data_IF_539819205663
#
_entry.id   IF_539819205663
#
_cell.length_a   1.000
_cell.length_b   1.000
_cell.length_c   1.000
_cell.angle_alpha   90.00
_cell.angle_beta   90.00
_cell.angle_gamma   90.00
#
_symmetry.space_group_name_H-M   'P 1'
#
loop_
_entity.id
_entity.type
_entity.pdbx_description
1 polymer ?
#
# COMPACT_ATOMS: atom_id res chain seq x y z
N UNK A 1 -19.77 3.01 -4.60
CA UNK A 1 -18.55 2.96 -5.61
C UNK A 1 -17.20 2.29 -5.36
N UNK A 2 -17.48 1.76 -4.02
CA UNK A 2 -16.51 0.79 -3.08
C UNK A 2 -16.55 -0.72 -3.84
N UNK A 3 -14.81 -1.38 -4.11
CA UNK A 3 -14.78 -2.23 -4.55
C UNK A 3 -14.69 -3.43 -3.19
N UNK A 4 -14.23 -2.92 -2.43
CA UNK A 4 -13.44 -3.77 -1.24
C UNK A 4 -13.35 -2.85 -0.11
N UNK A 5 -14.26 -3.09 1.09
CA UNK A 5 -14.57 -2.57 2.21
C UNK A 5 -13.58 -1.84 2.70
N UNK A 6 -13.68 -0.99 3.29
CA UNK A 6 -12.97 -0.15 4.08
C UNK A 6 -11.65 -0.68 5.42
N UNK A 7 -10.97 -0.26 5.39
CA UNK A 7 -10.40 -0.39 7.09
C UNK A 7 -10.16 0.99 7.84
N UNK A 8 -10.10 0.74 9.04
CA UNK A 8 -9.92 1.95 9.83
C UNK A 8 -8.33 1.81 10.08
N UNK A 9 -7.91 2.83 10.26
CA UNK A 9 -6.30 3.09 11.09
C UNK A 9 -6.08 5.01 11.75
N UNK A 10 -6.10 4.38 13.01
CA UNK A 10 -5.46 5.20 13.49
C UNK A 10 -4.24 5.88 13.27
N UNK A 11 -3.97 7.03 12.44
CA UNK A 11 -2.82 7.38 11.69
C UNK A 11 -1.83 8.13 12.86
N UNK A 12 -2.76 8.86 13.34
CA UNK A 12 -2.16 10.42 14.53
C UNK A 12 -1.72 9.24 15.86
N UNK A 13 -2.29 8.29 16.59
CA UNK A 13 -2.23 7.84 17.72
C UNK A 13 -3.00 9.00 18.33
N UNK A 14 -3.47 9.68 17.60
CA UNK A 14 -4.68 10.43 19.19
C UNK A 14 -6.50 9.90 19.09
N UNK A 15 -6.47 9.20 18.60
CA UNK A 15 -7.76 8.78 17.94
C UNK A 15 -8.31 9.33 16.49
N UNK A 16 -7.84 9.64 15.78
CA UNK A 16 -8.29 10.33 14.73
C UNK A 16 -7.72 9.19 13.63
N UNK A 17 -9.20 8.75 13.76
CA UNK A 17 -9.31 7.23 12.68
C UNK A 17 -9.35 7.70 11.32
N UNK A 18 -9.19 7.51 9.93
CA UNK A 18 -9.46 7.29 8.65
C UNK A 18 -9.16 6.20 8.13
N UNK A 19 -10.31 5.89 6.96
CA UNK A 19 -10.56 4.91 6.34
C UNK A 19 -9.46 5.09 4.79
N UNK A 20 -9.24 3.88 4.54
CA UNK A 20 -8.96 3.72 3.20
C UNK A 20 -9.68 3.08 2.37
N UNK A 21 -10.32 3.53 1.35
CA UNK A 21 -11.40 3.13 0.50
C UNK A 21 -10.64 2.44 -0.96
N UNK A 22 -11.00 1.54 -1.67
CA UNK A 22 -10.71 1.28 -3.03
C UNK A 22 -12.13 1.65 -3.97
N UNK A 23 -12.28 2.58 -4.87
CA UNK A 23 -13.29 2.81 -5.67
C UNK A 23 -13.01 1.97 -7.09
N UNK A 24 -14.31 1.92 -7.80
CA UNK A 24 -14.04 1.01 -9.11
C UNK A 24 -13.52 1.96 -9.93
N UNK A 25 -13.26 3.01 -10.20
CA UNK A 25 -12.53 4.08 -11.15
C UNK A 25 -10.55 3.26 -10.79
N UNK A 26 -10.64 2.41 -10.20
CA UNK A 26 -9.24 1.80 -9.50
C UNK A 26 -8.29 3.11 -9.04
N UNK A 27 -9.29 3.79 -8.20
CA UNK A 27 -8.73 4.74 -7.16
C UNK A 27 -8.12 4.19 -5.83
N UNK A 28 -7.51 4.76 -5.10
CA UNK A 28 -7.42 4.74 -3.51
C UNK A 28 -7.24 5.94 -2.37
N UNK A 29 -8.29 5.95 -2.05
CA UNK A 29 -8.56 7.86 -1.16
C UNK A 29 -8.04 7.18 0.17
N UNK A 30 -8.20 8.19 0.71
CA UNK A 30 -7.97 7.92 2.63
C UNK A 30 -8.86 9.24 2.69
N UNK A 31 -10.17 9.01 4.05
CA UNK A 31 -11.13 9.63 4.55
C UNK A 31 -10.85 9.66 5.66
N UNK A 32 -11.72 10.82 6.61
CA UNK A 32 -11.38 10.85 7.78
C UNK A 32 -13.18 10.20 8.38
N UNK A 33 -13.68 10.54 9.36
CA UNK A 33 -14.88 9.71 9.61
C UNK A 33 -15.73 11.09 9.41
N UNK A 34 -15.53 11.73 8.71
CA UNK A 34 -16.58 13.17 8.36
C UNK A 34 -16.87 12.88 7.09
N UNK A 35 -16.08 12.19 6.37
CA UNK A 35 -15.82 12.06 4.76
C UNK A 35 -15.24 12.93 3.99
N UNK A 36 -14.03 13.32 5.05
CA UNK A 36 -13.19 14.30 4.23
C UNK A 36 -11.62 13.68 4.11
N UNK A 37 -10.75 13.81 3.08
CA UNK A 37 -9.75 13.96 2.88
C UNK A 37 -8.53 14.50 3.61
N UNK A 38 -7.44 14.03 3.69
CA UNK A 38 -6.29 14.59 4.49
C UNK A 38 -5.72 15.75 3.68
N UNK A 39 -5.56 16.70 4.25
CA UNK A 39 -5.34 17.74 3.38
C UNK A 39 -3.80 17.19 2.68
N UNK A 40 -2.73 16.42 2.84
CA UNK A 40 -2.00 16.40 2.30
C UNK A 40 -1.67 14.77 1.66
N UNK A 41 -3.05 14.21 1.39
CA UNK A 41 -3.13 12.92 0.68
C UNK A 41 -3.55 13.22 -0.38
N UNK A 42 -2.40 12.67 -1.62
CA UNK A 42 -1.71 13.01 -2.91
C UNK A 42 -2.64 11.76 -3.71
N UNK A 43 -3.34 10.44 -2.95
CA UNK A 43 -4.59 9.70 -3.77
C UNK A 43 -3.00 8.17 -4.36
N UNK A 44 -4.11 7.25 -4.52
CA UNK A 44 -3.23 6.39 -5.02
C UNK A 44 -3.84 5.95 -6.58
N UNK A 45 -3.71 5.94 -7.49
CA UNK A 45 -3.63 5.81 -8.66
C UNK A 45 -3.53 5.10 -9.77
N UNK A 46 -3.02 3.78 -9.45
CA UNK A 46 -1.78 3.18 -10.62
C UNK A 46 -2.52 2.89 -11.74
N UNK A 47 -1.84 2.91 -13.19
CA UNK A 47 -2.36 2.79 -14.41
C UNK A 47 -3.28 1.10 -14.68
N UNK A 48 -2.71 0.10 -13.83
CA UNK A 48 -3.22 -1.35 -13.72
C UNK A 48 -4.58 -1.43 -12.63
N UNK A 49 -5.00 -2.33 -13.02
CA UNK A 49 -6.00 -3.11 -11.92
C UNK A 49 -5.91 -3.26 -10.36
N UNK A 50 -5.64 -2.61 -9.46
CA UNK A 50 -5.47 -3.07 -8.35
C UNK A 50 -6.33 -4.02 -8.02
N UNK A 51 -5.48 -5.40 -7.47
CA UNK A 51 -6.36 -6.80 -6.49
C UNK A 51 -6.64 -7.20 -5.36
N UNK A 52 -6.04 -6.08 -4.56
CA UNK A 52 -6.80 -6.02 -3.30
C UNK A 52 -6.76 -4.69 -2.76
N UNK A 53 -7.05 -4.61 -1.51
CA UNK A 53 -7.31 -3.17 -0.21
C UNK A 53 -5.55 -3.10 -0.38
N UNK A 54 -4.97 -1.80 -0.38
CA UNK A 54 -3.69 -1.75 0.12
C UNK A 54 -2.80 -2.54 1.26
N UNK A 55 -2.10 -2.86 2.04
CA UNK A 55 -1.67 -3.23 3.01
C UNK A 55 -0.57 -2.80 3.39
N UNK A 56 -1.18 -2.13 4.68
CA UNK A 56 -0.15 -1.26 5.85
C UNK A 56 1.04 -2.17 5.70
N UNK A 57 2.22 -1.27 5.74
CA UNK A 57 3.50 -1.43 5.65
C UNK A 57 4.32 -0.28 6.64
N UNK A 58 4.54 -0.86 8.32
CA UNK A 58 5.42 0.05 8.92
C UNK A 58 6.35 -0.26 8.85
N UNK A 59 7.86 0.43 8.74
CA UNK A 59 8.87 0.06 8.14
C UNK A 59 10.01 1.84 8.68
N UNK A 60 10.81 1.37 9.59
CA UNK A 60 11.70 2.41 10.14
C UNK A 60 10.59 3.41 11.10
N UNK A 61 9.75 3.08 11.64
CA UNK A 61 8.38 4.27 11.95
C UNK A 61 7.71 4.83 11.27
N UNK A 62 7.70 4.46 10.00
CA UNK A 62 7.10 4.98 8.88
C UNK A 62 6.23 3.94 8.26
N UNK A 63 4.92 4.29 7.96
CA UNK A 63 3.58 3.99 7.16
C UNK A 63 4.01 3.98 5.67
N UNK A 64 3.73 2.49 5.09
CA UNK A 64 3.97 2.58 3.62
C UNK A 64 2.78 1.96 3.56
N UNK A 65 2.37 2.02 1.95
CA UNK A 65 1.52 1.03 1.58
C UNK A 65 1.55 -0.12 0.28
N UNK A 66 1.77 -0.94 0.39
CA UNK A 66 1.93 -2.26 -0.12
C UNK A 66 0.36 -2.09 -1.44
N UNK A 67 0.88 -1.81 -2.68
CA UNK A 67 -0.64 -1.96 -3.66
C UNK A 67 -0.17 -3.06 -4.41
N UNK A 68 -1.39 -3.86 -4.80
CA UNK A 68 -0.91 -5.46 -5.77
C UNK A 68 -1.65 -5.33 -6.99
N UNK A 69 -1.06 -5.11 -8.20
CA UNK A 69 -1.45 -5.53 -9.23
C UNK A 69 -1.49 -5.98 -10.11
N UNK A 70 -2.25 -6.42 -11.32
CA UNK A 70 -1.86 -7.31 -12.16
C UNK A 70 -0.73 -7.75 -12.72
N UNK A 71 -0.16 -7.01 -12.91
CA UNK A 71 1.69 -6.79 -13.35
C UNK A 71 2.60 -6.55 -12.29
N UNK A 72 2.38 -5.10 -11.34
CA UNK A 72 3.39 -4.87 -10.15
C UNK A 72 3.35 -4.88 -9.10
N UNK A 73 3.93 -5.45 -7.96
CA UNK A 73 3.97 -4.36 -6.58
C UNK A 73 4.53 -3.44 -6.19
N UNK A 74 3.43 -2.38 -5.75
CA UNK A 74 4.24 -0.66 -5.90
C UNK A 74 3.75 -0.76 -4.32
N UNK A 75 4.73 -0.10 -4.09
CA UNK A 75 5.06 0.36 -2.61
C UNK A 75 4.70 2.32 -2.55
N UNK A 76 3.84 2.21 -1.99
CA UNK A 76 3.61 4.12 -1.82
C UNK A 76 4.12 4.58 0.13
N UNK A 77 4.37 6.03 -0.39
CA UNK A 77 4.31 6.70 1.15
C UNK A 77 2.87 6.51 1.73
N UNK A 78 3.23 7.31 3.08
CA UNK A 78 1.79 7.20 3.48
C UNK A 78 0.81 7.76 2.90
N UNK A 79 1.14 9.17 2.54
CA UNK A 79 0.39 9.88 1.73
C UNK A 79 0.00 9.93 -0.04
N UNK A 80 0.85 8.80 -0.41
CA UNK A 80 0.38 8.30 -2.07
C UNK A 80 1.13 8.76 -2.72
N UNK A 81 0.34 9.56 -3.98
CA UNK A 81 1.60 10.08 -4.74
C UNK A 81 1.50 9.40 -6.35
N UNK A 82 3.15 9.01 -6.32
CA UNK A 82 4.00 8.39 -6.28
C UNK A 82 4.70 7.38 -6.27
N UNK A 83 4.46 5.80 -6.85
CA UNK A 83 5.56 4.64 -6.07
C UNK A 83 6.69 5.15 -5.82
N UNK A 84 6.83 4.81 -4.67
CA UNK A 84 8.52 4.98 -4.33
C UNK A 84 9.20 3.63 -5.17
N UNK A 85 8.37 2.55 -4.75
CA UNK A 85 9.14 1.50 -5.41
C UNK A 85 8.14 0.72 -6.44
N UNK A 86 8.61 -0.45 -7.52
CA UNK A 86 7.98 -0.67 -8.29
C UNK A 86 8.25 -1.91 -8.82
N UNK A 87 7.76 -3.52 -8.75
CA UNK A 87 8.36 -4.53 -8.89
C UNK A 87 7.63 -5.53 -10.03
N UNK A 88 8.26 -5.48 -10.62
CA UNK A 88 7.30 -6.26 -12.26
C UNK A 88 7.87 -7.37 -12.44
N UNK A 89 7.12 -8.63 -13.11
CA UNK A 89 7.23 -9.44 -13.40
C UNK A 89 7.22 -10.35 -12.26
N UNK A 90 8.73 -11.66 -12.82
CA UNK A 90 9.07 -12.29 -11.44
C UNK A 90 9.38 -11.95 -10.24
N UNK A 91 10.09 -10.56 -10.12
CA UNK A 91 10.15 -9.69 -8.39
C UNK A 91 8.63 -9.20 -8.26
N UNK A 92 7.80 -9.76 -8.53
CA UNK A 92 6.18 -9.14 -8.09
C UNK A 92 6.18 -10.34 -6.90
N UNK A 93 6.08 -9.50 -5.55
CA UNK A 93 5.53 -10.49 -4.49
C UNK A 93 4.07 -11.17 -4.66
N UNK A 94 4.35 -12.57 -4.58
CA UNK A 94 3.35 -13.68 -4.67
C UNK A 94 2.05 -12.56 -3.86
N UNK A 95 0.89 -13.39 -4.17
CA UNK A 95 -0.44 -12.40 -3.75
C UNK A 95 -1.00 -13.19 -1.76
N UNK A 96 -0.46 -13.88 -1.74
CA UNK A 96 -0.40 -14.54 -0.45
C UNK A 96 1.12 -14.32 0.26
N UNK A 97 2.17 -13.57 -0.09
CA UNK A 97 3.17 -13.89 0.42
C UNK A 97 3.47 -12.50 1.77
N UNK A 98 3.43 -12.62 2.67
CA UNK A 98 3.33 -11.91 3.86
C UNK A 98 4.98 -11.65 3.65
N UNK A 99 4.37 -10.00 3.82
CA UNK A 99 6.18 -8.89 3.39
C UNK A 99 6.25 -8.22 5.28
N UNK A 100 7.62 -9.07 4.99
CA UNK A 100 8.22 -9.21 6.75
C UNK A 100 9.25 -8.00 6.53
N UNK A 101 9.63 -7.22 7.94
CA UNK A 101 10.07 -6.46 7.87
C UNK A 101 11.54 -7.18 8.32
N UNK A 102 12.36 -6.49 8.11
CA UNK A 102 14.27 -6.70 8.27
C UNK A 102 14.22 -5.74 8.84
N UNK A 103 14.67 -4.49 8.84
CA UNK A 103 15.31 -3.51 9.53
C UNK A 103 14.44 -2.64 9.19
N UNK A 104 15.14 -1.13 9.73
CA UNK A 104 14.76 0.02 9.69
C UNK A 104 14.59 0.59 8.03
N UNK A 105 14.87 -0.17 7.39
CA UNK A 105 14.93 0.49 5.53
C UNK A 105 14.63 -1.08 4.66
N UNK A 106 14.61 -1.95 5.04
CA UNK A 106 14.28 -3.16 4.00
C UNK A 106 13.21 -4.16 4.51
N UNK A 107 12.59 -4.36 3.71
CA UNK A 107 11.51 -5.94 3.60
C UNK A 107 11.64 -7.08 2.66
N UNK A 108 11.27 -8.17 3.23
CA UNK A 108 11.48 -9.43 2.68
C UNK A 108 10.28 -10.01 2.37
N UNK A 109 10.35 -10.47 1.10
CA UNK A 109 9.05 -11.03 0.52
C UNK A 109 9.02 -12.24 -0.47
N UNK A 110 8.49 -13.04 -0.40
CA UNK A 110 8.61 -14.27 -1.68
C UNK A 110 8.08 -13.64 -2.44
N UNK A 111 8.69 -13.63 -4.20
CA UNK A 111 8.36 -13.54 -5.17
C UNK A 111 7.96 -14.04 -6.08
N UNK A 112 7.18 -13.69 -7.54
CA UNK A 112 7.11 -14.91 -8.42
C UNK A 112 7.90 -15.82 -9.05
N UNK A 113 9.24 -15.85 -8.54
CA UNK A 113 10.42 -16.83 -9.38
C UNK A 113 10.94 -17.81 -7.92
N UNK A 114 9.78 -17.90 -7.30
CA UNK A 114 10.19 -18.30 -5.71
C UNK A 114 11.11 -18.11 -4.93
N UNK A 115 11.59 -17.06 -5.25
CA UNK A 115 12.86 -16.41 -4.07
C UNK A 115 12.43 -15.25 -3.19
N UNK A 116 12.74 -15.96 -2.30
CA UNK A 116 12.58 -14.61 -1.12
C UNK A 116 13.87 -13.90 -1.09
N UNK A 117 12.93 -12.17 -1.11
CA UNK A 117 13.89 -10.88 -1.82
C UNK A 117 14.19 -10.12 -0.64
N UNK A 118 15.15 -10.11 -0.53
CA UNK A 118 15.34 -8.47 0.33
C UNK A 118 15.21 -7.13 -0.32
N UNK A 119 14.29 -6.02 0.00
CA UNK A 119 13.64 -5.11 -0.68
C UNK A 119 14.26 -3.82 -0.45
N UNK A 120 14.59 -2.98 -0.79
CA UNK A 120 14.74 -1.55 -0.34
C UNK A 120 13.69 -0.59 -0.21
N UNK A 121 13.14 -0.05 1.25
CA UNK A 121 12.33 1.01 1.06
C UNK A 121 12.78 2.09 1.41
N UNK A 122 12.23 2.99 0.63
CA UNK A 122 12.65 4.75 0.35
C UNK A 122 11.87 4.99 1.62
#
# INVERSE_FOLDING_TARGET
>A
EILIGPDVYDFNGVNAYNVLVLHKDNTVEMYNLKGKKPDSWLGIAPDETIKSLPERLIVGGKTFWVVRTSRQTLIYSFYGGKPLNSFKGDKMFLPAAEVKVKNSTTVEAECYDGKTRTLKVK
#
